data_IF_332081694064
#
_entry.id   IF_332081694064
#
_cell.length_a   1.000
_cell.length_b   1.000
_cell.length_c   1.000
_cell.angle_alpha   90.00
_cell.angle_beta   90.00
_cell.angle_gamma   90.00
#
_symmetry.space_group_name_H-M   'P 1'
#
loop_
_entity.id
_entity.type
_entity.pdbx_description
1 polymer ?
#
# COMPACT_ATOMS: atom_id res chain seq x y z
N UNK A 1 7.39 55.79 -17.92
CA UNK A 1 7.57 54.39 -18.64
C UNK A 1 8.92 53.42 -19.03
N UNK A 2 8.49 52.31 -18.25
CA UNK A 2 9.02 51.16 -17.62
C UNK A 2 8.29 49.97 -17.01
N UNK A 3 7.78 49.64 -17.63
CA UNK A 3 6.81 48.44 -16.94
C UNK A 3 7.38 47.14 -17.61
N UNK A 4 7.53 46.39 -15.56
CA UNK A 4 7.80 45.33 -15.46
C UNK A 4 6.77 44.02 -16.43
N UNK A 5 7.59 43.16 -16.97
CA UNK A 5 6.56 42.30 -16.87
C UNK A 5 5.50 41.06 -16.27
N UNK A 6 4.67 41.11 -16.23
CA UNK A 6 3.97 40.20 -15.15
C UNK A 6 4.26 38.61 -15.09
N UNK A 7 4.73 38.12 -14.24
CA UNK A 7 4.88 37.18 -13.74
C UNK A 7 4.39 35.79 -13.98
N UNK A 8 4.57 34.94 -15.50
CA UNK A 8 3.93 34.13 -15.78
C UNK A 8 3.63 32.51 -14.62
N UNK A 9 3.11 32.75 -13.90
CA UNK A 9 2.66 31.66 -12.94
C UNK A 9 1.74 30.52 -14.17
N UNK A 10 2.92 29.56 -14.05
CA UNK A 10 1.97 28.92 -15.12
C UNK A 10 1.40 27.79 -14.03
N UNK A 11 0.34 27.87 -13.62
CA UNK A 11 -0.67 27.37 -12.77
C UNK A 11 -1.25 26.21 -14.00
N UNK A 12 -0.47 25.18 -14.24
CA UNK A 12 -1.09 23.83 -15.57
C UNK A 12 -0.77 22.92 -14.36
N UNK A 13 -1.77 22.39 -14.75
CA UNK A 13 -2.51 20.91 -14.20
C UNK A 13 -3.01 20.54 -12.53
N UNK A 14 -3.59 21.01 -12.00
CA UNK A 14 -4.72 20.25 -11.74
C UNK A 14 -5.11 18.31 -12.06
N UNK A 15 -3.88 17.51 -11.98
CA UNK A 15 -4.26 16.07 -11.99
C UNK A 15 -5.41 15.84 -11.00
N UNK A 16 -6.24 15.68 -11.54
CA UNK A 16 -7.93 14.95 -10.74
C UNK A 16 -7.35 13.67 -10.74
N UNK A 17 -6.90 13.75 -8.96
CA UNK A 17 -6.73 12.14 -8.72
C UNK A 17 -7.93 11.59 -8.08
N UNK A 18 -8.26 11.02 -9.08
CA UNK A 18 -9.82 10.23 -8.97
C UNK A 18 -9.09 9.56 -7.61
N UNK A 19 -9.29 9.37 -6.30
CA UNK A 19 -9.26 8.51 -5.16
C UNK A 19 -8.70 7.27 -5.36
N UNK A 20 -7.59 6.73 -5.81
CA UNK A 20 -7.23 5.45 -6.47
C UNK A 20 -7.30 4.60 -5.00
N UNK A 21 -7.78 3.40 -5.16
CA UNK A 21 -7.96 2.62 -3.92
C UNK A 21 -6.02 2.08 -3.45
N UNK A 22 -5.46 2.04 -3.11
CA UNK A 22 -4.29 1.86 -2.66
C UNK A 22 -4.40 0.07 -2.14
N UNK A 23 -3.65 -0.65 -3.02
CA UNK A 23 -3.21 -2.16 -2.43
C UNK A 23 -1.84 -2.01 -1.80
N UNK A 24 -1.20 -2.40 -0.75
CA UNK A 24 -0.12 -2.53 -0.57
C UNK A 24 0.54 -3.91 -0.77
N UNK A 25 1.65 -4.09 -1.31
CA UNK A 25 2.81 -5.14 -1.22
C UNK A 25 3.70 -5.10 -0.87
N UNK A 26 4.08 -5.87 0.37
CA UNK A 26 5.21 -6.38 1.40
C UNK A 26 5.32 -7.14 1.96
N UNK A 27 6.27 -7.71 2.06
CA UNK A 27 6.85 -9.02 2.68
C UNK A 27 7.10 -8.93 4.34
N UNK A 28 7.53 -9.73 5.40
CA UNK A 28 8.24 -9.66 6.62
C UNK A 28 7.28 -9.29 7.72
N UNK A 29 6.20 -8.32 7.45
CA UNK A 29 5.32 -8.39 8.25
C UNK A 29 4.39 -8.28 8.75
N UNK A 30 3.84 -9.30 8.26
CA UNK A 30 2.21 -10.10 8.69
C UNK A 30 2.08 -11.11 7.88
N UNK A 31 1.25 -12.40 8.33
CA UNK A 31 0.52 -13.59 8.03
C UNK A 31 0.42 -13.28 6.11
N UNK A 32 0.35 -12.36 5.57
CA UNK A 32 0.07 -11.91 4.40
C UNK A 32 0.72 -11.57 3.92
N UNK A 33 1.61 -10.97 2.94
CA UNK A 33 2.07 -9.82 1.87
C UNK A 33 0.95 -8.71 1.37
N UNK A 34 -0.36 -8.93 1.69
CA UNK A 34 -1.12 -7.76 0.41
C UNK A 34 -1.69 -7.22 1.83
N UNK A 35 -2.00 -5.83 1.43
CA UNK A 35 -2.55 -5.52 2.54
C UNK A 35 -3.55 -4.14 1.34
N UNK A 36 -4.75 -3.63 2.72
CA UNK A 36 -5.70 -3.27 1.98
C UNK A 36 -6.72 -2.67 3.05
N UNK A 37 -6.59 -1.50 3.43
CA UNK A 37 -6.84 -1.31 4.91
C UNK A 37 -6.77 -2.30 5.85
N UNK A 38 -5.71 -2.66 5.78
CA UNK A 38 -5.38 -3.65 6.87
C UNK A 38 -4.61 -5.15 6.24
N UNK A 39 -4.10 -6.21 6.95
CA UNK A 39 -3.66 -7.42 6.13
C UNK A 39 -5.00 -7.84 5.83
N UNK A 40 -5.03 -8.82 4.88
CA UNK A 40 -5.89 -9.77 4.11
C UNK A 40 -5.83 -11.13 4.52
N UNK A 41 -6.52 -11.58 4.70
CA UNK A 41 -6.25 -13.06 4.59
C UNK A 41 -6.73 -13.55 3.21
N UNK A 42 -5.94 -14.95 3.35
CA UNK A 42 -5.99 -15.18 1.58
C UNK A 42 -7.26 -15.66 1.27
N UNK A 43 -7.93 -16.71 2.15
CA UNK A 43 -9.10 -16.74 1.28
C UNK A 43 -10.23 -15.95 1.16
N UNK A 44 -9.72 -14.71 1.49
CA UNK A 44 -11.00 -13.54 1.57
C UNK A 44 -10.66 -12.54 0.51
N UNK A 45 -9.87 -12.57 -0.07
CA UNK A 45 -8.97 -11.78 -1.27
C UNK A 45 -9.41 -12.52 -2.44
N UNK A 46 -10.17 -14.06 -2.53
CA UNK A 46 -10.61 -14.36 -3.84
C UNK A 46 -9.76 -14.31 -4.77
N UNK A 47 -8.37 -13.95 -5.14
CA UNK A 47 -7.55 -14.51 -5.84
C UNK A 47 -8.00 -15.98 -6.19
N UNK A 48 -7.23 -16.15 -7.73
CA UNK A 48 -6.95 -17.85 -8.30
C UNK A 48 -6.20 -18.59 -7.34
N UNK A 49 -5.92 -19.52 -7.50
CA UNK A 49 -5.09 -20.83 -7.07
C UNK A 49 -3.76 -20.23 -7.48
N UNK A 50 -3.20 -19.76 -7.97
CA UNK A 50 -2.24 -19.51 -9.40
C UNK A 50 -1.68 -17.92 -8.69
N UNK A 51 -2.40 -17.16 -8.66
CA UNK A 51 -1.72 -15.66 -8.23
C UNK A 51 -1.73 -16.14 -6.45
N UNK A 52 -2.49 -16.63 -5.89
CA UNK A 52 -2.12 -17.27 -4.41
C UNK A 52 -1.33 -17.78 -4.28
N UNK A 53 -0.64 -19.56 -4.89
CA UNK A 53 0.45 -19.57 -4.22
C UNK A 53 1.45 -18.90 -4.80
N UNK A 54 1.48 -18.61 -6.03
CA UNK A 54 2.90 -17.47 -6.21
C UNK A 54 3.16 -16.43 -5.46
N UNK A 55 2.26 -15.58 -4.47
CA UNK A 55 2.06 -14.98 -3.08
C UNK A 55 2.79 -15.88 -2.13
N UNK A 56 2.51 -17.20 -1.54
CA UNK A 56 2.33 -17.31 -0.46
C UNK A 56 4.19 -18.04 -0.76
N UNK A 57 4.58 -18.59 -2.46
CA UNK A 57 6.05 -19.05 -2.13
C UNK A 57 6.87 -17.59 -2.01
N UNK A 58 6.39 -16.46 -2.99
CA UNK A 58 7.40 -15.02 -2.44
C UNK A 58 7.64 -14.69 -1.40
N UNK A 59 6.47 -14.55 -0.48
CA UNK A 59 6.58 -14.14 0.67
C UNK A 59 7.09 -15.01 1.43
N UNK A 60 7.42 -16.28 1.43
CA UNK A 60 8.40 -17.69 2.14
C UNK A 60 9.82 -17.64 1.83
N UNK A 61 10.13 -17.11 0.20
CA UNK A 61 11.41 -17.02 0.02
C UNK A 61 12.08 -15.90 0.92
N UNK A 62 11.37 -14.75 0.89
CA UNK A 62 11.90 -14.02 2.23
C UNK A 62 12.22 -13.84 3.37
N UNK A 63 11.64 -15.18 4.22
CA UNK A 63 12.28 -15.56 4.93
C UNK A 63 13.15 -16.47 5.10
N UNK A 64 12.72 -17.75 3.99
CA UNK A 64 13.99 -18.31 3.80
C UNK A 64 15.36 -17.60 3.66
N UNK A 65 15.32 -16.81 2.85
CA UNK A 65 16.60 -16.16 2.40
C UNK A 65 17.25 -15.74 3.60
N UNK A 66 16.72 -15.21 4.57
CA UNK A 66 17.33 -14.70 5.73
C UNK A 66 17.41 -15.49 7.08
N UNK A 67 17.24 -17.07 6.90
CA UNK A 67 17.60 -18.07 7.80
C UNK A 67 19.01 -18.35 7.85
N UNK A 68 19.76 -18.21 6.81
CA UNK A 68 21.24 -18.64 6.15
C UNK A 68 22.55 -17.62 6.73
N UNK A 69 22.98 -17.92 7.47
CA UNK A 69 24.27 -17.78 8.14
C UNK A 69 25.43 -17.84 7.13
N UNK A 70 25.54 -17.23 5.71
CA UNK A 70 26.38 -17.61 4.57
C UNK A 70 26.72 -15.86 4.50
N UNK A 71 27.49 -15.44 5.03
CA UNK A 71 28.43 -14.36 4.65
C UNK A 71 28.80 -13.56 3.07
N UNK A 72 28.59 -14.55 2.46
CA UNK A 72 29.04 -14.45 1.31
C UNK A 72 27.52 -14.34 0.21
N UNK A 73 26.37 -14.10 0.16
CA UNK A 73 25.86 -13.70 -0.39
C UNK A 73 25.65 -12.50 -0.38
N UNK A 74 26.34 -11.99 -1.22
CA UNK A 74 26.26 -10.35 -1.68
C UNK A 74 24.73 -9.99 -1.41
N UNK A 75 23.77 -9.04 -0.23
CA UNK A 75 22.74 -9.03 0.02
C UNK A 75 21.87 -8.41 -1.64
N UNK A 76 22.52 -7.51 -2.74
CA UNK A 76 21.89 -7.16 -3.56
C UNK A 76 21.45 -8.19 -4.46
N UNK A 77 21.83 -9.22 -4.90
CA UNK A 77 21.13 -9.82 -6.41
C UNK A 77 19.83 -10.75 -5.88
N UNK A 78 20.17 -11.56 -4.69
CA UNK A 78 18.81 -12.22 -4.36
C UNK A 78 18.20 -11.41 -3.47
N UNK A 79 18.32 -9.85 -3.30
CA UNK A 79 16.97 -8.69 -2.84
C UNK A 79 16.95 -8.19 -4.25
N UNK A 80 17.10 -7.93 -5.07
CA UNK A 80 17.07 -7.46 -6.76
C UNK A 80 16.01 -8.34 -6.85
N UNK A 81 16.38 -9.62 -7.22
CA UNK A 81 15.46 -10.89 -7.53
C UNK A 81 14.12 -10.95 -6.85
N UNK A 82 13.98 -10.99 -5.75
CA UNK A 82 12.87 -10.78 -5.05
C UNK A 82 12.24 -9.73 -5.33
N UNK A 83 12.72 -8.37 -5.32
CA UNK A 83 11.91 -7.51 -5.40
C UNK A 83 11.49 -7.30 -7.34
N UNK A 84 12.23 -7.79 -7.69
CA UNK A 84 11.56 -7.84 -9.10
C UNK A 84 10.36 -8.93 -9.27
N UNK A 85 10.56 -9.52 -8.81
CA UNK A 85 9.27 -10.94 -8.67
C UNK A 85 7.99 -10.68 -7.59
N UNK A 86 8.34 -9.18 -6.56
CA UNK A 86 7.53 -8.38 -6.52
C UNK A 86 6.55 -7.97 -7.27
N UNK A 87 7.37 -7.28 -7.67
CA UNK A 87 6.75 -6.05 -8.94
C UNK A 87 6.20 -7.05 -10.14
N UNK A 88 6.74 -7.87 -10.62
CA UNK A 88 5.57 -8.53 -11.05
C UNK A 88 4.21 -9.46 -10.85
N UNK A 89 4.42 -9.65 -9.51
CA UNK A 89 3.18 -9.91 -8.90
C UNK A 89 2.30 -8.97 -8.45
N UNK A 90 2.56 -7.61 -8.44
CA UNK A 90 1.93 -6.29 -7.84
C UNK A 90 1.29 -6.47 -9.37
N UNK A 91 2.24 -6.33 -10.45
CA UNK A 91 1.36 -5.83 -11.93
C UNK A 91 0.36 -7.19 -12.26
N UNK A 92 0.37 -8.59 -11.22
CA UNK A 92 -0.67 -9.66 -11.73
C UNK A 92 -2.39 -9.03 -11.06
N UNK A 93 -1.72 -8.67 -9.38
CA UNK A 93 -2.70 -8.02 -8.79
C UNK A 93 -3.45 -6.71 -9.08
N UNK A 94 -2.53 -6.01 -9.41
CA UNK A 94 -3.47 -5.16 -10.21
C UNK A 94 -4.38 -5.16 -10.95
N UNK A 95 -3.98 -5.61 -12.44
CA UNK A 95 -5.02 -7.08 -13.59
C UNK A 95 -5.68 -7.16 -13.08
N UNK A 96 -5.89 -8.45 -11.86
CA UNK A 96 -6.89 -8.85 -11.22
C UNK A 96 -7.86 -8.30 -10.88
N UNK A 97 -7.62 -7.06 -10.00
CA UNK A 97 -8.96 -6.03 -9.47
C UNK A 97 -9.49 -5.33 -10.00
N UNK A 98 -8.38 -4.46 -11.44
CA UNK A 98 -8.55 -3.44 -12.27
C UNK A 98 -8.88 -2.24 -11.71
N UNK A 99 -9.52 -1.54 -12.96
CA UNK A 99 -9.68 0.58 -11.84
C UNK A 99 -10.88 0.09 -10.77
N UNK A 100 -10.65 0.80 -9.78
CA UNK A 100 -9.59 2.24 -9.53
C UNK A 100 -8.69 1.99 -8.52
N UNK A 101 -8.81 -0.23 -8.25
CA UNK A 101 -7.11 -0.14 -7.78
C UNK A 101 -5.68 0.12 -8.18
N UNK A 102 -4.82 0.30 -7.23
CA UNK A 102 -3.42 0.38 -7.59
C UNK A 102 -2.80 -0.39 -6.37
N UNK A 103 -1.57 -0.80 -7.20
CA UNK A 103 -0.41 -2.09 -6.39
C UNK A 103 0.70 -1.05 -6.12
N UNK A 104 0.64 -0.92 -4.33
CA UNK A 104 2.05 -0.07 -4.04
C UNK A 104 3.10 -0.98 -3.98
N UNK A 105 4.05 -1.33 -4.47
CA UNK A 105 5.43 -1.98 -4.26
C UNK A 105 6.86 -1.51 -3.62
N UNK A 106 7.68 -2.26 -3.17
CA UNK A 106 9.09 -1.95 -3.07
C UNK A 106 9.60 -1.91 -4.32
N UNK A 107 10.16 -0.14 -4.76
CA UNK A 107 10.53 -0.52 -6.24
C UNK A 107 12.17 -1.02 -6.28
N UNK A 108 12.65 -1.47 -7.36
CA UNK A 108 13.63 -2.95 -7.60
C UNK A 108 14.82 -1.99 -7.99
N UNK A 109 15.67 -1.23 -8.43
CA UNK A 109 16.16 -0.75 -8.47
C UNK A 109 16.97 0.86 -7.46
N UNK A 110 15.58 1.11 -6.45
CA UNK A 110 16.17 2.43 -5.85
C UNK A 110 16.52 1.97 -4.63
N UNK A 111 18.19 2.81 -4.20
CA UNK A 111 18.89 2.50 -3.03
C UNK A 111 18.12 2.98 -1.89
N UNK A 112 17.98 2.45 -0.76
CA UNK A 112 17.07 3.39 0.91
C UNK A 112 17.47 4.44 0.29
N UNK A 113 16.37 5.07 0.97
CA UNK A 113 16.97 6.39 0.84
C UNK A 113 17.04 7.06 2.13
N UNK A 114 17.45 8.70 2.38
CA UNK A 114 18.39 8.38 3.25
C UNK A 114 17.82 8.35 4.66
N UNK A 115 16.18 8.30 4.45
CA UNK A 115 15.31 8.02 5.81
C UNK A 115 15.59 6.25 6.29
N UNK A 116 16.13 5.44 5.58
CA UNK A 116 16.37 4.27 5.74
C UNK A 116 15.09 3.07 4.88
N UNK A 117 14.01 4.31 3.81
CA UNK A 117 12.49 3.35 3.78
C UNK A 117 13.40 3.59 2.04
N UNK A 118 12.73 2.31 1.81
CA UNK A 118 12.67 1.83 0.20
C UNK A 118 11.52 2.82 -0.88
N UNK A 119 12.32 3.12 -1.63
CA UNK A 119 11.34 3.73 -2.70
C UNK A 119 10.44 2.98 -3.00
N UNK A 120 8.84 3.51 -2.98
CA UNK A 120 8.10 2.59 -3.86
C UNK A 120 7.42 2.69 -4.81
N UNK A 121 7.05 1.61 -5.73
CA UNK A 121 6.32 2.01 -7.32
C UNK A 121 4.72 1.97 -7.26
N UNK A 122 4.48 2.00 -8.10
CA UNK A 122 2.68 2.13 -8.19
C UNK A 122 2.76 1.40 -9.13
N UNK A 123 1.71 0.56 -9.54
CA UNK A 123 1.19 -0.14 -10.66
C UNK A 123 -0.15 0.00 -10.88
N UNK A 124 -0.72 -0.10 -11.68
CA UNK A 124 -2.35 0.09 -12.48
C UNK A 124 -2.32 -0.49 -13.36
N UNK A 125 -3.61 -1.18 -13.44
CA UNK A 125 -3.93 -2.03 -14.58
C UNK A 125 -4.44 -0.63 -15.74
N UNK A 126 -4.07 -2.13 -17.06
CA UNK A 126 -4.29 -1.03 -18.21
C UNK A 126 -5.73 -1.41 -18.81
N UNK A 127 -6.20 -2.44 -17.97
CA UNK A 127 -7.36 -3.04 -18.48
C UNK A 127 -8.26 -2.91 -17.89
N UNK A 128 -9.70 -3.52 -17.86
CA UNK A 128 -10.81 -4.34 -16.65
C UNK A 128 -10.26 -5.11 -15.91
N UNK A 129 -10.92 -5.74 -14.82
CA UNK A 129 -10.19 -6.65 -13.79
C UNK A 129 -10.32 -8.55 -14.62
N UNK A 130 -9.37 -8.84 -14.54
CA UNK A 130 -9.19 -10.22 -15.25
C UNK A 130 -9.99 -11.22 -13.99
N UNK A 131 -9.96 -10.47 -12.74
CA UNK A 131 -10.57 -12.04 -11.73
C UNK A 131 -11.82 -10.99 -11.12
N UNK A 132 -12.99 -11.13 -11.69
CA UNK A 132 -13.92 -9.99 -11.38
C UNK A 132 -14.52 -10.36 -9.66
N UNK A 133 -14.33 -11.71 -9.22
CA UNK A 133 -14.67 -11.48 -7.84
C UNK A 133 -14.21 -11.16 -7.02
N UNK A 134 -12.59 -10.97 -7.57
CA UNK A 134 -11.43 -10.66 -6.34
C UNK A 134 -11.90 -9.04 -6.44
N UNK A 135 -11.73 -8.00 -7.45
CA UNK A 135 -12.17 -6.84 -7.83
C UNK A 135 -13.70 -6.90 -6.82
N UNK A 136 -14.20 -7.38 -7.31
CA UNK A 136 -15.60 -7.15 -6.33
C UNK A 136 -15.72 -7.25 -4.75
N UNK A 137 -14.77 -8.27 -4.27
CA UNK A 137 -14.69 -8.48 -2.72
C UNK A 137 -14.01 -6.96 -2.22
N UNK A 138 -12.63 -6.43 -3.01
CA UNK A 138 -11.71 -5.24 -2.57
C UNK A 138 -12.92 -3.85 -2.72
N UNK A 139 -14.07 -4.16 -3.61
CA UNK A 139 -14.70 -2.96 -3.74
C UNK A 139 -15.77 -2.52 -2.89
N UNK A 140 -16.07 -3.92 -1.99
CA UNK A 140 -16.89 -3.88 -0.80
C UNK A 140 -16.03 -3.34 0.11
N UNK A 141 -15.14 -3.87 0.50
CA UNK A 141 -14.12 -3.42 1.54
C UNK A 141 -13.63 -1.79 1.03
N UNK A 142 -13.70 -1.26 0.04
CA UNK A 142 -13.49 -0.11 -0.39
C UNK A 142 -14.75 1.06 0.43
N UNK A 143 -15.79 0.66 0.35
CA UNK A 143 -17.04 0.99 0.00
C UNK A 143 -17.13 1.18 1.73
N UNK A 144 -16.63 -0.12 2.43
CA UNK A 144 -16.85 -0.45 3.76
C UNK A 144 -16.38 0.12 4.92
N UNK A 145 -15.45 0.78 4.28
CA UNK A 145 -14.14 1.91 4.89
C UNK A 145 -14.53 3.22 4.64
N UNK A 146 -14.81 3.49 3.47
CA UNK A 146 -15.46 5.19 3.14
C UNK A 146 -16.42 5.03 3.56
N UNK A 147 -17.37 4.01 4.33
CA UNK A 147 -18.70 4.16 5.33
C UNK A 147 -18.14 4.42 6.42
N UNK A 148 -17.44 3.63 7.14
CA UNK A 148 -16.52 4.06 8.44
C UNK A 148 -15.84 5.73 8.47
N UNK A 149 -14.98 5.61 7.27
CA UNK A 149 -14.08 6.63 7.47
C UNK A 149 -15.13 8.03 7.49
N UNK A 150 -16.77 8.23 6.99
CA UNK A 150 -17.66 9.08 6.74
C UNK A 150 -18.03 9.05 8.51
N UNK A 151 -18.20 8.10 8.92
CA UNK A 151 -18.99 8.13 10.11
C UNK A 151 -17.97 8.41 11.50
N UNK A 152 -16.87 7.98 11.28
CA UNK A 152 -15.76 8.58 12.60
C UNK A 152 -15.37 10.40 12.30
N UNK A 153 -15.27 10.41 10.99
CA UNK A 153 -15.33 12.00 10.44
C UNK A 153 -16.60 12.60 10.79
N UNK A 154 -17.93 12.03 10.83
CA UNK A 154 -19.40 12.95 11.18
C UNK A 154 -19.29 12.98 12.52
N UNK A 155 -19.23 12.40 13.52
CA UNK A 155 -18.55 12.05 14.78
C UNK A 155 -17.34 13.39 15.45
N UNK A 156 -16.28 13.44 14.74
CA UNK A 156 -15.63 14.45 15.07
C UNK A 156 -15.89 15.56 14.64
N UNK A 157 -16.75 15.97 13.68
CA UNK A 157 -17.22 17.15 13.33
C UNK A 157 -18.15 17.70 14.20
N UNK A 158 -19.58 16.94 14.73
CA UNK A 158 -19.98 17.01 15.62
C UNK A 158 -19.91 16.99 17.26
N UNK A 159 -18.42 17.31 17.04
CA UNK A 159 -17.49 17.36 18.73
C UNK A 159 -17.96 16.20 19.42
N UNK A 160 -18.08 14.81 19.08
CA UNK A 160 -18.36 13.43 19.23
C UNK A 160 -16.86 12.89 19.37
N UNK A 161 -16.41 13.19 20.07
CA UNK A 161 -14.83 12.44 19.99
C UNK A 161 -14.03 13.07 19.97
N UNK A 162 -13.31 13.02 21.74
CA UNK A 162 -11.85 13.63 22.43
C UNK A 162 -10.84 12.60 21.59
N UNK A 163 -9.79 12.88 21.23
CA UNK A 163 -8.51 12.46 20.75
C UNK A 163 -7.82 11.61 22.70
N UNK A 164 -7.21 10.88 22.31
CA UNK A 164 -6.60 10.45 23.78
C UNK A 164 -5.82 9.38 23.00
N UNK A 165 -4.43 9.31 23.37
CA UNK A 165 -3.17 8.65 23.23
C UNK A 165 -3.26 7.79 24.24
N UNK A 166 -3.30 6.34 24.57
CA UNK A 166 -2.87 5.43 24.98
C UNK A 166 -2.27 4.41 25.20
N UNK A 167 -1.23 4.71 26.66
CA UNK A 167 -0.15 3.92 26.48
C UNK A 167 -0.02 2.51 27.41
N UNK A 168 -0.78 1.41 26.61
CA UNK A 168 -0.54 -0.15 26.74
C UNK A 168 0.01 -0.68 27.52
N UNK A 169 1.28 -0.25 27.71
CA UNK A 169 1.67 -0.67 28.91
C UNK A 169 1.91 0.00 30.14
N UNK A 170 0.90 0.76 30.43
CA UNK A 170 0.89 1.68 31.36
C UNK A 170 -0.23 2.00 32.02
N UNK A 171 -1.29 1.54 31.35
CA UNK A 171 -2.57 1.97 31.94
C UNK A 171 -3.20 3.45 31.40
N UNK A 172 -1.87 4.29 31.00
CA UNK A 172 -2.13 5.93 31.07
C UNK A 172 -2.98 6.44 29.54
N UNK A 173 -4.14 6.92 30.12
CA UNK A 173 -4.72 7.90 28.85
C UNK A 173 -3.81 9.48 28.74
N UNK A 174 -3.65 9.53 27.88
CA UNK A 174 -2.76 11.12 27.57
C UNK A 174 -3.88 11.91 26.65
N UNK A 175 -4.29 13.08 27.12
CA UNK A 175 -5.43 13.92 26.04
C UNK A 175 -4.20 14.96 25.81
N UNK A 176 -4.31 15.43 24.59
CA UNK A 176 -3.25 16.10 23.21
C UNK A 176 -4.09 17.41 23.72
N UNK A 177 -3.17 18.20 24.83
CA UNK A 177 -3.53 19.47 25.33
C UNK A 177 -3.81 20.62 24.17
N UNK A 178 -5.06 21.27 24.28
CA UNK A 178 -4.98 22.77 23.52
C UNK A 178 -3.98 23.63 24.10
N UNK A 179 -2.72 23.87 23.99
CA UNK A 179 -1.78 25.03 23.93
C UNK A 179 -2.91 26.61 23.83
#
# INVERSE_FOLDING_TARGET
>A
MDAEPPETDTESDTHTDTESAVVRLFVGHAPSPVWFRGVRDWDEMGFDSDLTADLRRWDADWYASRDRGDPRRSADEPEIEHRRRGLALARRIADALGWPFVVQVDAVESPVGADGASRREVVRAEQGPTQPGASARFRAWAKDGEAEDARVRAALAEGGGRWVAYAPLSGRTFRPGRR
#
